data_IF_695070507760
#
_entry.id   IF_695070507760
#
_cell.length_a   1.000
_cell.length_b   1.000
_cell.length_c   1.000
_cell.angle_alpha   90.00
_cell.angle_beta   90.00
_cell.angle_gamma   90.00
#
_symmetry.space_group_name_H-M   'P 1'
#
loop_
_entity.id
_entity.type
_entity.pdbx_description
1 polymer ?
#
# COMPACT_ATOMS: atom_id res chain seq x y z
N UNK A 1 -14.74 9.39 -6.43
CA UNK A 1 -13.44 8.95 -7.15
C UNK A 1 -13.47 7.41 -6.50
N UNK A 2 -12.69 6.53 -7.46
CA UNK A 2 -12.46 4.87 -7.24
C UNK A 2 -11.43 4.79 -6.15
N UNK A 3 -11.84 4.34 -4.70
CA UNK A 3 -10.31 3.95 -3.95
C UNK A 3 -9.94 3.11 -4.33
N UNK A 4 -8.09 2.70 -4.27
CA UNK A 4 -7.80 1.55 -4.45
C UNK A 4 -6.98 1.22 -3.10
N UNK A 5 -7.08 -0.27 -2.85
CA UNK A 5 -5.72 -0.66 -1.96
C UNK A 5 -4.47 -1.33 -2.47
N UNK A 6 -3.66 -1.17 -1.97
CA UNK A 6 -2.61 -1.75 -2.88
C UNK A 6 -1.74 -2.04 -0.88
N UNK A 7 -1.45 -3.79 -1.32
CA UNK A 7 -0.83 -4.13 -0.47
C UNK A 7 0.94 -4.15 -0.77
N UNK A 8 1.50 -4.08 0.77
CA UNK A 8 2.93 -3.98 0.19
C UNK A 8 3.79 -4.93 1.32
N UNK A 9 4.64 -5.34 1.18
CA UNK A 9 5.15 -6.03 2.52
C UNK A 9 6.84 -5.51 2.39
N UNK A 10 7.31 -5.47 2.68
CA UNK A 10 8.57 -4.92 3.54
C UNK A 10 9.53 -6.18 4.07
N UNK A 11 10.94 -6.28 3.87
CA UNK A 11 11.77 -7.17 3.97
C UNK A 11 11.84 -6.96 5.58
N UNK A 12 12.31 -8.29 6.13
CA UNK A 12 12.73 -8.46 8.01
C UNK A 12 13.82 -8.00 7.50
N UNK A 13 14.45 -6.61 7.79
CA UNK A 13 16.05 -6.43 7.37
C UNK A 13 16.81 -7.09 8.79
N UNK A 14 18.26 -8.34 8.13
CA UNK A 14 18.85 -9.25 8.42
C UNK A 14 19.59 -8.93 9.29
N UNK A 15 20.08 -7.20 9.49
CA UNK A 15 20.95 -6.61 10.94
C UNK A 15 20.65 -6.47 11.85
N UNK A 16 18.88 -5.52 12.12
CA UNK A 16 18.35 -5.30 12.88
C UNK A 16 17.25 -5.04 12.37
N UNK A 17 15.85 -5.99 13.12
CA UNK A 17 14.04 -5.67 12.69
C UNK A 17 14.10 -4.55 13.05
N UNK A 18 13.65 -3.69 11.79
CA UNK A 18 13.09 -2.08 12.09
C UNK A 18 11.62 -2.60 12.29
N UNK A 19 11.54 -1.16 13.28
CA UNK A 19 9.85 -1.68 13.97
C UNK A 19 8.92 -1.17 12.89
N UNK A 20 8.03 -2.06 12.95
CA UNK A 20 6.83 -1.81 12.65
C UNK A 20 6.18 -0.18 12.34
N UNK A 21 6.64 0.56 12.92
CA UNK A 21 6.72 2.12 13.66
C UNK A 21 7.83 3.02 12.28
N UNK A 22 9.07 1.83 12.19
CA UNK A 22 10.02 2.80 11.43
C UNK A 22 9.31 2.52 9.97
N UNK A 23 9.01 1.18 9.87
CA UNK A 23 8.78 0.89 8.47
C UNK A 23 7.30 1.86 8.24
N UNK A 24 6.37 1.52 8.69
CA UNK A 24 4.93 2.50 8.75
C UNK A 24 5.57 4.17 8.52
N UNK A 25 6.47 4.79 8.90
CA UNK A 25 6.62 6.02 8.70
C UNK A 25 7.40 6.26 7.17
N UNK A 26 8.36 5.36 6.95
CA UNK A 26 8.61 5.29 5.65
C UNK A 26 7.23 5.46 4.70
N UNK A 27 6.61 4.60 4.98
CA UNK A 27 5.50 4.48 3.88
C UNK A 27 4.65 5.82 3.81
N UNK A 28 4.57 6.61 4.94
CA UNK A 28 3.77 7.43 5.09
C UNK A 28 4.18 9.02 4.42
N UNK A 29 5.77 8.46 4.63
CA UNK A 29 6.25 9.48 3.58
C UNK A 29 6.13 9.61 2.09
N UNK A 30 5.71 8.42 1.81
CA UNK A 30 5.98 8.01 0.61
C UNK A 30 4.67 8.36 -0.20
N UNK A 31 3.50 7.97 0.61
CA UNK A 31 2.35 7.90 0.89
C UNK A 31 2.03 9.86 0.36
N UNK A 32 2.70 10.61 1.34
CA UNK A 32 2.73 12.62 1.30
C UNK A 32 3.56 12.66 -0.19
N UNK A 33 4.60 12.05 -0.85
CA UNK A 33 5.07 12.55 -2.21
C UNK A 33 4.30 12.01 -2.96
N UNK A 34 3.46 11.04 -3.15
CA UNK A 34 2.66 10.73 -4.12
C UNK A 34 1.02 11.81 -4.20
N UNK A 35 1.16 12.35 -3.23
CA UNK A 35 0.15 13.28 -3.03
C UNK A 35 0.93 14.74 -3.79
N UNK A 36 1.76 15.04 -2.68
CA UNK A 36 2.69 16.43 -3.43
C UNK A 36 2.68 15.94 -4.80
N UNK A 37 3.04 15.09 -5.66
CA UNK A 37 3.38 14.75 -7.20
C UNK A 37 2.40 14.94 -7.69
N UNK A 38 1.13 14.90 -7.51
CA UNK A 38 -0.42 14.59 -7.90
C UNK A 38 -0.59 13.39 -8.29
N UNK A 39 -0.27 12.71 -7.96
CA UNK A 39 -0.36 11.01 -8.54
C UNK A 39 -1.40 10.51 -7.84
N UNK A 40 -1.66 11.07 -6.73
CA UNK A 40 -3.15 10.69 -5.50
C UNK A 40 -3.66 11.97 -5.11
N UNK A 41 -4.88 12.17 -5.17
CA UNK A 41 -5.52 12.64 -4.25
C UNK A 41 -5.66 13.22 -2.69
N UNK A 42 -5.56 11.75 -2.13
CA UNK A 42 -5.03 11.53 -0.36
C UNK A 42 -4.41 9.92 -0.76
N UNK A 43 -3.43 10.01 0.21
CA UNK A 43 -2.99 8.20 0.42
C UNK A 43 -2.72 7.83 2.08
N UNK A 44 -3.59 6.65 2.34
CA UNK A 44 -2.94 6.71 3.77
C UNK A 44 -2.40 5.19 4.46
N UNK A 45 -1.70 5.19 4.72
CA UNK A 45 -0.89 3.30 5.29
C UNK A 45 -2.21 3.16 6.61
N UNK A 46 -1.96 1.65 6.30
CA UNK A 46 -2.42 0.92 7.24
C UNK A 46 -2.16 0.05 7.63
N UNK A 47 -1.83 -0.94 9.15
CA UNK A 47 -1.21 -1.63 9.20
C UNK A 47 -2.34 -2.96 9.24
N UNK A 48 -1.93 -4.33 8.55
CA UNK A 48 -3.05 -4.89 8.95
C UNK A 48 -3.23 -6.22 9.57
N UNK A 49 -1.97 -5.76 10.35
CA UNK A 49 -2.04 -6.84 12.21
C UNK A 49 -0.86 -6.35 13.09
N UNK A 50 -1.65 -5.59 13.92
CA UNK A 50 -1.64 -4.85 15.09
C UNK A 50 -0.59 -6.31 16.16
N UNK A 51 0.05 -6.47 15.92
CA UNK A 51 0.55 -8.14 16.72
C UNK A 51 1.81 -8.55 16.75
N UNK A 52 2.59 -8.79 17.92
CA UNK A 52 3.56 -9.98 18.03
C UNK A 52 3.87 -11.02 17.80
N UNK A 53 2.42 -11.47 17.31
CA UNK A 53 1.67 -13.24 17.00
C UNK A 53 2.22 -13.61 15.74
N UNK A 54 3.06 -12.86 14.81
CA UNK A 54 2.72 -13.47 13.80
C UNK A 54 4.34 -12.05 12.88
N UNK A 55 5.63 -12.42 13.41
CA UNK A 55 6.42 -11.56 13.16
C UNK A 55 6.40 -11.48 11.05
N UNK A 56 6.11 -12.80 10.69
CA UNK A 56 5.77 -12.68 8.83
C UNK A 56 4.96 -11.76 7.96
N UNK A 57 4.06 -11.28 9.02
CA UNK A 57 2.56 -10.40 9.10
C UNK A 57 2.92 -8.83 9.88
N UNK A 58 4.27 -8.87 10.26
CA UNK A 58 4.74 -7.33 11.15
C UNK A 58 5.01 -6.35 9.93
N UNK A 59 5.54 -6.80 8.50
CA UNK A 59 5.96 -6.43 8.10
C UNK A 59 5.41 -5.89 6.67
N UNK A 60 3.66 -6.25 6.96
CA UNK A 60 2.26 -6.17 6.02
C UNK A 60 1.74 -4.75 5.98
N UNK A 61 1.66 -4.32 5.44
CA UNK A 61 0.90 -3.16 5.03
C UNK A 61 0.03 -2.68 4.30
N UNK A 62 -1.02 -2.26 4.20
CA UNK A 62 -2.12 -1.97 3.05
C UNK A 62 -1.94 -0.05 2.79
N UNK A 63 -2.16 0.16 1.61
CA UNK A 63 -2.37 1.95 1.51
C UNK A 63 -3.82 1.83 0.72
N UNK A 64 -4.36 2.79 1.37
CA UNK A 64 -5.70 3.57 0.35
C UNK A 64 -5.04 4.22 -0.13
N UNK A 65 -5.09 3.96 -1.33
CA UNK A 65 -4.80 5.41 -2.60
C UNK A 65 -5.84 5.61 -2.56
N UNK A 66 -6.17 7.21 -2.79
CA UNK A 66 -7.25 7.89 -4.10
C UNK A 66 -6.51 8.52 -5.52
N UNK A 67 -6.34 8.04 -6.35
CA UNK A 67 -5.59 8.41 -7.55
C UNK A 67 -6.05 9.31 -8.37
N UNK A 68 -5.42 9.85 -9.01
CA UNK A 68 -5.47 10.29 -10.38
C UNK A 68 -5.72 9.34 -11.63
N UNK A 69 -6.12 9.81 -12.59
CA UNK A 69 -6.27 8.99 -13.82
C UNK A 69 -5.02 7.92 -13.90
N UNK A 70 -3.67 8.61 -13.82
CA UNK A 70 -2.61 7.84 -14.20
C UNK A 70 -1.61 7.42 -13.01
N UNK A 71 -2.08 7.89 -11.29
CA UNK A 71 -1.59 7.64 -10.43
C UNK A 71 -1.19 6.51 -10.04
N UNK A 72 -2.13 4.92 -9.90
CA UNK A 72 -2.22 4.05 -9.81
C UNK A 72 -0.62 3.22 -10.19
N UNK A 73 -0.72 3.09 -11.46
CA UNK A 73 0.67 2.84 -12.14
C UNK A 73 1.61 3.39 -11.45
N UNK A 74 2.20 4.46 -11.71
CA UNK A 74 3.57 5.51 -11.56
C UNK A 74 3.15 5.03 -9.51
N UNK A 75 2.78 5.39 -8.74
CA UNK A 75 2.33 4.56 -7.63
C UNK A 75 3.13 3.28 -6.86
N UNK A 76 2.51 2.22 -7.64
CA UNK A 76 2.81 0.81 -8.07
C UNK A 76 4.66 0.80 -8.17
N UNK A 77 4.82 1.45 -9.63
CA UNK A 77 6.55 1.56 -9.79
C UNK A 77 7.49 2.24 -8.69
N UNK A 78 6.69 3.28 -8.00
CA UNK A 78 7.47 3.57 -6.75
C UNK A 78 7.40 3.15 -5.69
N UNK A 79 6.75 2.27 -5.38
CA UNK A 79 6.41 1.59 -4.10
C UNK A 79 7.18 0.17 -4.01
N UNK A 80 7.20 -0.16 -5.61
CA UNK A 80 8.49 -1.24 -5.55
C UNK A 80 9.90 -0.98 -6.06
N UNK A 81 10.15 0.52 -6.29
CA UNK A 81 11.67 0.82 -6.09
C UNK A 81 12.14 1.03 -4.99
N UNK A 82 11.29 1.11 -3.41
CA UNK A 82 12.08 1.19 -2.40
C UNK A 82 12.72 -0.27 -2.04
N UNK A 83 14.15 0.42 -1.32
CA UNK A 83 14.88 -0.56 -0.67
C UNK A 83 13.93 -1.31 0.50
N UNK A 84 13.84 -2.44 0.25
CA UNK A 84 13.83 -3.79 1.76
C UNK A 84 11.71 -3.73 1.35
N UNK A 85 11.43 -3.46 -0.40
CA UNK A 85 9.85 -3.81 -0.44
C UNK A 85 10.33 -5.20 -1.13
N UNK A 86 9.39 -6.28 -0.75
CA UNK A 86 9.30 -7.60 -1.01
C UNK A 86 8.27 -8.03 -2.25
N UNK A 87 7.22 -7.42 -1.60
CA UNK A 87 5.91 -7.28 -2.08
C UNK A 87 4.95 -6.34 -2.82
N UNK A 88 4.81 -5.59 -4.01
CA UNK A 88 3.40 -4.37 -4.21
C UNK A 88 2.54 -5.75 -4.89
N UNK A 89 1.24 -5.15 -4.61
CA UNK A 89 0.35 -5.56 -5.48
C UNK A 89 -1.21 -4.58 -4.67
N UNK A 90 -1.53 -3.55 -5.87
CA UNK A 90 -2.56 -3.12 -6.23
C UNK A 90 -3.82 -4.06 -6.38
N UNK A 91 -4.59 -3.91 -5.05
CA UNK A 91 -5.72 -5.26 -5.13
C UNK A 91 -6.74 -4.25 -6.20
N UNK A 92 -6.75 -4.53 -7.36
CA UNK A 92 -8.15 -3.95 -8.24
C UNK A 92 -9.24 -4.61 -7.44
N UNK A 93 -9.63 -3.66 -7.08
CA UNK A 93 -11.25 -3.66 -7.00
C UNK A 93 -12.07 -4.16 -7.54
N UNK A 94 -12.45 -5.46 -7.18
CA UNK A 94 -13.03 -6.24 -7.89
C UNK A 94 -14.84 -4.93 -8.36
N UNK A 95 -14.96 -4.83 -9.36
CA UNK A 95 -15.97 -3.93 -9.70
C UNK A 95 -17.27 -4.93 -9.23
N UNK A 96 -18.14 -4.62 -8.16
CA UNK A 96 -19.19 -5.59 -7.81
C UNK A 96 -19.73 -6.15 -9.36
N UNK A 97 -20.09 -7.78 -8.86
CA UNK A 97 -19.85 -7.70 -10.68
C UNK A 97 -21.63 -7.36 -10.46
N UNK A 98 -21.97 -6.70 -11.86
CA UNK A 98 -22.94 -6.03 -12.02
C UNK A 98 -24.55 -7.07 -12.17
N UNK A 99 -25.03 -6.77 -10.84
CA UNK A 99 -25.90 -7.79 -10.44
C UNK A 99 -26.64 -8.21 -12.15
N UNK A 100 -26.57 -9.12 -13.17
CA UNK A 100 -27.41 -9.35 -14.24
C UNK A 100 -28.97 -9.19 -13.96
N UNK A 101 -29.49 -8.62 -14.89
CA UNK A 101 -31.17 -7.67 -14.41
C UNK A 101 -31.55 -8.91 -14.46
N UNK A 102 -32.72 -9.16 -13.25
CA UNK A 102 -34.02 -10.08 -13.38
C UNK A 102 -34.07 -10.75 -14.02
N UNK A 103 -34.12 -12.46 -14.64
CA UNK A 103 -35.32 -12.40 -15.44
C UNK A 103 -36.38 -13.43 -14.05
#
# INVERSE_FOLDING_TARGET
MARETITVKLAESGAEPRSQFQQRRELDRICASLVEDGLATAAAVNVVFPGSANPAMATLFTIDLEPTWRGVEQALHRLQALQGVEFVHAAAMRRPLATAPAR
#
